data_IF_880218164345
#
_entry.id   IF_880218164345
#
_cell.length_a   1.000
_cell.length_b   1.000
_cell.length_c   1.000
_cell.angle_alpha   90.00
_cell.angle_beta   90.00
_cell.angle_gamma   90.00
#
_symmetry.space_group_name_H-M   'P 1'
#
loop_
_entity.id
_entity.type
_entity.pdbx_description
1 polymer ?
#
# COMPACT_ATOMS: atom_id res chain seq x y z
N UNK A 1 20.92 1.75 13.78
CA UNK A 1 19.75 0.94 14.05
C UNK A 1 19.48 -0.37 13.96
N UNK A 2 18.49 -0.80 15.47
CA UNK A 2 18.50 -2.37 14.77
C UNK A 2 17.21 -2.59 13.88
N UNK A 3 17.64 -3.68 13.08
CA UNK A 3 16.38 -4.10 11.98
C UNK A 3 14.98 -4.06 12.79
N UNK A 4 13.70 -3.60 11.80
CA UNK A 4 12.87 -3.68 11.75
C UNK A 4 12.27 -4.95 12.27
N UNK A 5 10.97 -5.18 13.10
CA UNK A 5 10.53 -6.26 13.43
C UNK A 5 9.96 -7.32 12.65
N UNK A 6 10.31 -8.14 11.40
CA UNK A 6 9.38 -8.74 10.44
C UNK A 6 8.38 -9.31 11.07
N UNK A 7 7.51 -9.35 10.52
CA UNK A 7 6.20 -9.76 10.12
C UNK A 7 5.90 -10.54 9.30
N UNK A 8 5.32 -12.01 9.08
CA UNK A 8 5.57 -12.84 8.54
C UNK A 8 4.23 -13.74 8.74
N UNK A 9 3.38 -13.77 7.83
CA UNK A 9 2.39 -14.95 8.11
C UNK A 9 2.03 -15.37 6.36
N UNK A 10 1.05 -16.93 6.53
CA UNK A 10 0.96 -17.29 5.16
C UNK A 10 0.67 -16.38 4.36
N UNK A 11 0.39 -15.70 4.06
CA UNK A 11 -0.24 -14.61 3.06
C UNK A 11 0.30 -13.47 3.15
N UNK A 12 1.13 -12.66 4.06
CA UNK A 12 1.68 -11.65 4.37
C UNK A 12 2.98 -11.72 4.47
N UNK A 13 4.01 -10.63 4.09
CA UNK A 13 6.04 -10.29 4.90
C UNK A 13 6.04 -9.02 4.54
N UNK A 14 5.85 -8.54 5.76
CA UNK A 14 6.34 -7.46 6.05
C UNK A 14 8.10 -7.31 5.51
N UNK A 15 8.52 -8.13 5.06
CA UNK A 15 10.12 -7.61 4.50
C UNK A 15 9.99 -7.23 3.41
N UNK A 16 8.63 -7.28 2.50
CA UNK A 16 8.85 -6.79 1.19
C UNK A 16 8.48 -5.39 1.68
N UNK A 17 8.66 -4.48 2.63
CA UNK A 17 9.31 -2.72 2.82
C UNK A 17 10.71 -2.30 2.63
N UNK A 18 11.36 -3.64 2.81
CA UNK A 18 12.96 -2.78 3.09
C UNK A 18 13.16 -2.47 1.92
N UNK A 19 12.89 -3.70 0.84
CA UNK A 19 13.64 -2.72 -0.95
C UNK A 19 12.58 -2.09 -1.70
N UNK A 20 11.34 -1.58 -0.86
CA UNK A 20 10.61 -0.88 -1.44
C UNK A 20 11.20 0.36 -1.70
N UNK A 21 11.00 0.94 -2.95
CA UNK A 21 11.78 2.65 -3.33
C UNK A 21 10.67 3.35 -2.83
N UNK A 22 10.63 3.73 -1.95
CA UNK A 22 9.97 5.03 -1.17
C UNK A 22 10.18 6.50 -2.19
N UNK A 23 9.10 7.30 -2.38
CA UNK A 23 9.24 8.70 -2.55
C UNK A 23 8.61 9.83 -1.62
N UNK A 24 9.01 10.71 -1.79
CA UNK A 24 8.49 11.79 -1.00
C UNK A 24 6.83 11.80 -1.28
N UNK A 25 6.68 12.06 0.52
CA UNK A 25 5.42 11.92 0.27
C UNK A 25 4.42 10.68 0.20
N UNK A 26 4.79 9.67 0.28
CA UNK A 26 3.84 8.47 -0.01
C UNK A 26 3.61 8.10 1.08
N UNK A 27 2.13 7.67 1.31
CA UNK A 27 0.93 7.89 2.37
C UNK A 27 0.89 6.05 2.62
N UNK A 28 1.50 5.48 3.75
CA UNK A 28 0.95 4.44 4.15
C UNK A 28 0.07 4.14 4.91
N UNK A 29 -1.03 3.28 4.60
CA UNK A 29 -2.09 3.12 5.57
C UNK A 29 -1.76 2.04 6.05
N UNK A 30 -1.60 1.81 7.02
CA UNK A 30 -1.50 1.27 8.50
C UNK A 30 -2.70 1.15 8.98
N UNK A 31 -3.32 -0.24 9.17
CA UNK A 31 -4.97 -0.58 9.55
C UNK A 31 -5.29 -2.15 10.41
N UNK A 32 -5.43 -2.30 10.92
CA UNK A 32 -5.37 -3.70 11.21
C UNK A 32 -6.79 -4.37 10.66
N UNK A 33 -6.82 -5.63 10.00
CA UNK A 33 -7.48 -5.87 9.12
C UNK A 33 -9.00 -6.24 9.73
N UNK A 34 -9.95 -5.57 8.64
CA UNK A 34 -11.52 -5.37 8.74
C UNK A 34 -11.73 -4.26 9.56
N UNK A 35 -10.69 -3.34 9.74
CA UNK A 35 -10.70 -2.11 10.57
C UNK A 35 -11.22 -0.91 9.84
N UNK A 36 -11.91 -0.56 8.58
CA UNK A 36 -12.16 -0.08 7.63
C UNK A 36 -11.06 0.90 6.53
N UNK A 37 -9.89 -0.29 5.95
CA UNK A 37 -8.61 0.01 5.45
C UNK A 37 -9.46 0.96 3.81
N UNK A 38 -10.40 -0.37 3.34
CA UNK A 38 -11.15 0.39 2.01
C UNK A 38 -11.50 1.94 2.57
N UNK A 39 -12.34 2.33 3.26
CA UNK A 39 -12.69 3.35 4.19
C UNK A 39 -11.42 4.81 3.58
N UNK A 40 -10.57 3.97 4.44
CA UNK A 40 -9.41 4.99 4.44
C UNK A 40 -8.71 5.30 3.26
N UNK A 41 -8.66 4.19 1.98
CA UNK A 41 -7.80 4.05 1.21
C UNK A 41 -8.70 4.87 -0.06
N UNK A 42 -9.93 5.22 0.46
CA UNK A 42 -11.14 6.08 -0.46
C UNK A 42 -10.75 7.62 -0.41
N UNK A 43 -10.94 7.89 1.58
CA UNK A 43 -10.49 9.13 1.53
C UNK A 43 -9.34 9.60 1.15
N UNK A 44 -8.22 8.69 1.19
CA UNK A 44 -6.80 9.05 0.77
C UNK A 44 -7.08 9.18 -0.93
N UNK A 45 -7.76 8.47 -1.45
CA UNK A 45 -8.33 8.21 -2.97
C UNK A 45 -8.77 9.84 -3.59
N UNK A 46 -9.88 10.36 -2.63
CA UNK A 46 -10.71 11.54 -2.89
C UNK A 46 -9.67 13.12 -2.84
N UNK A 47 -8.77 12.70 -1.71
CA UNK A 47 -7.88 13.91 -1.53
C UNK A 47 -6.99 14.19 -2.48
N UNK A 48 -6.00 13.04 -3.03
CA UNK A 48 -5.20 12.85 -3.64
C UNK A 48 -5.58 13.00 -5.29
N UNK A 49 -6.65 12.75 -6.03
CA UNK A 49 -7.36 12.45 -6.96
C UNK A 49 -7.96 13.50 -7.24
N UNK A 50 -8.77 14.43 -6.45
CA UNK A 50 -9.40 15.37 -6.35
C UNK A 50 -10.68 14.94 -7.41
N UNK A 51 -10.94 14.16 -7.38
CA UNK A 51 -12.07 13.73 -8.01
C UNK A 51 -12.93 11.88 -7.14
N UNK A 52 -14.44 12.28 -7.43
CA UNK A 52 -15.18 10.87 -6.99
C UNK A 52 -14.49 9.68 -8.01
N UNK A 53 -14.76 10.07 -9.28
CA UNK A 53 -14.44 9.15 -10.08
C UNK A 53 -12.92 8.54 -10.41
N UNK A 54 -13.12 7.32 -9.81
CA UNK A 54 -11.63 6.50 -9.78
C UNK A 54 -11.07 6.30 -11.31
N UNK A 55 -10.18 6.06 -11.87
CA UNK A 55 -9.48 5.97 -13.08
C UNK A 55 -9.51 4.37 -13.50
N UNK A 56 -9.25 3.80 -11.68
CA UNK A 56 -9.23 2.13 -11.75
C UNK A 56 -9.90 1.61 -10.45
N UNK A 57 -9.77 0.35 -10.34
CA UNK A 57 -10.34 -0.14 -9.23
C UNK A 57 -9.58 0.35 -7.71
N UNK A 58 -9.92 0.59 -6.46
CA UNK A 58 -9.14 1.39 -5.12
C UNK A 58 -7.89 0.36 -4.96
N UNK A 59 -8.14 -1.02 -4.98
CA UNK A 59 -7.12 -2.27 -5.29
C UNK A 59 -6.07 -1.83 -5.89
N UNK A 60 -6.01 -1.69 -7.16
CA UNK A 60 -4.55 -1.38 -7.77
C UNK A 60 -4.53 0.65 -7.65
N UNK A 61 -5.20 1.32 -6.96
CA UNK A 61 -4.77 3.05 -6.94
C UNK A 61 -4.31 2.15 -5.45
N UNK A 62 -4.16 1.93 -4.48
CA UNK A 62 -3.37 1.19 -3.01
C UNK A 62 -3.56 -0.06 -3.10
N UNK A 63 -2.53 -0.82 -3.60
CA UNK A 63 -2.52 -2.21 -3.52
C UNK A 63 -1.52 -2.76 -2.36
N UNK A 64 -1.81 -3.81 -1.66
CA UNK A 64 -1.30 -4.42 -0.75
C UNK A 64 -0.06 -4.65 -0.81
N UNK A 65 0.75 -4.12 0.01
CA UNK A 65 2.49 -4.30 -0.76
C UNK A 65 2.69 -5.43 -0.26
N UNK A 66 2.52 -5.38 1.29
CA UNK A 66 2.98 -6.99 2.15
C UNK A 66 2.42 -8.39 1.77
N UNK A 67 1.10 -8.33 1.16
CA UNK A 67 0.58 -9.47 0.99
C UNK A 67 0.83 -10.53 -0.43
N UNK A 68 1.55 -11.18 -0.11
CA UNK A 68 1.99 -12.35 -0.95
C UNK A 68 1.32 -13.24 -2.26
N UNK A 69 -0.32 -12.89 -2.32
CA UNK A 69 -0.88 -13.14 -3.72
C UNK A 69 -0.43 -12.57 -4.82
N UNK A 70 -0.12 -11.35 -4.77
CA UNK A 70 0.32 -10.51 -6.07
C UNK A 70 2.13 -10.91 -6.03
N UNK A 71 2.82 -10.81 -6.56
CA UNK A 71 3.92 -11.14 -6.73
C UNK A 71 4.75 -9.79 -6.76
N UNK A 72 5.69 -9.63 -5.97
CA UNK A 72 6.36 -8.34 -5.50
C UNK A 72 6.91 -7.27 -6.90
N UNK A 73 7.11 -7.62 -7.56
CA UNK A 73 7.63 -7.06 -8.45
C UNK A 73 6.74 -6.05 -9.32
N UNK A 74 5.21 -7.26 -9.54
CA UNK A 74 3.99 -6.52 -9.91
C UNK A 74 3.82 -5.13 -9.13
N UNK A 75 3.48 -5.31 -8.05
CA UNK A 75 2.98 -4.26 -6.98
C UNK A 75 3.86 -2.82 -7.01
N UNK A 76 5.27 -3.11 -7.04
CA UNK A 76 6.34 -2.44 -7.56
C UNK A 76 5.93 -1.57 -8.62
N UNK A 77 5.59 -2.19 -9.65
CA UNK A 77 5.87 -2.09 -11.02
C UNK A 77 4.51 -1.00 -11.18
N UNK A 78 3.31 -1.85 -10.34
CA UNK A 78 2.08 -0.31 -10.48
C UNK A 78 2.74 0.48 -9.68
N UNK A 79 3.30 0.70 -8.46
CA UNK A 79 3.15 1.89 -7.78
C UNK A 79 4.07 2.56 -8.29
N UNK A 80 5.08 1.95 -9.32
CA UNK A 80 6.04 2.95 -10.04
C UNK A 80 5.62 3.31 -11.05
N UNK A 81 4.26 2.90 -11.63
CA UNK A 81 3.45 3.87 -12.64
C UNK A 81 2.54 5.04 -12.26
N UNK A 82 2.20 4.97 -10.89
CA UNK A 82 1.71 6.10 -10.58
C UNK A 82 2.22 7.42 -10.55
N UNK A 83 1.79 8.25 -11.55
CA UNK A 83 2.33 9.59 -11.17
C UNK A 83 1.39 10.73 -10.47
N UNK A 84 0.46 10.11 -9.57
CA UNK A 84 -0.31 11.25 -8.41
C UNK A 84 0.84 10.51 -7.38
N UNK A 85 0.47 10.81 -5.95
CA UNK A 85 1.19 10.88 -4.75
C UNK A 85 0.48 9.37 -4.15
N UNK A 86 1.59 8.46 -3.97
CA UNK A 86 0.67 6.69 -3.96
C UNK A 86 0.61 6.49 -2.44
N UNK A 87 -0.75 6.05 -2.12
CA UNK A 87 -0.92 5.92 -1.07
C UNK A 87 -0.91 3.97 -0.89
N UNK A 88 -0.37 3.92 0.11
CA UNK A 88 -0.20 2.07 -0.13
C UNK A 88 -0.57 1.23 1.12
N UNK A 89 -1.36 0.27 1.37
CA UNK A 89 -2.04 -0.58 2.10
C UNK A 89 -0.77 -1.55 3.01
N UNK A 90 -0.77 -1.50 3.94
CA UNK A 90 -0.28 -2.65 4.68
C UNK A 90 -1.30 -3.00 5.78
N UNK A 91 -1.22 -4.38 6.73
CA UNK A 91 -1.69 -4.61 8.11
C UNK A 91 -0.70 -5.20 8.48
N UNK A 92 0.63 -5.29 8.51
CA UNK A 92 2.19 -5.75 9.39
C UNK A 92 2.14 -4.13 9.91
N UNK A 93 2.22 -4.21 10.87
CA UNK A 93 2.86 -2.91 11.98
C UNK A 93 3.84 -2.29 11.70
N UNK A 94 3.63 -0.87 10.69
CA UNK A 94 4.72 0.21 10.17
C UNK A 94 5.59 0.56 11.23
#
# INVERSE_FOLDING_TARGET
MSDPTRYRSEDEDSARWLDFPFREGDIVISTRSKSGTTWMQMICALLILRTPDLPAPLAESSPWLDWLIVPRDEVYARLAAQEHRRFIKTHTPS
#
